data_IF_343499950320
#
_entry.id   IF_343499950320
#
_cell.length_a   1.000
_cell.length_b   1.000
_cell.length_c   1.000
_cell.angle_alpha   90.00
_cell.angle_beta   90.00
_cell.angle_gamma   90.00
#
_symmetry.space_group_name_H-M   'P 1'
#
loop_
_entity.id
_entity.type
_entity.pdbx_description
1 polymer ?
#
# COMPACT_ATOMS: atom_id res chain seq x y z
N UNK A 1 32.50 -6.49 -24.73
CA UNK A 1 31.70 -5.93 -26.11
C UNK A 1 30.29 -5.91 -25.31
N UNK A 2 30.10 -4.09 -25.61
CA UNK A 2 29.14 -3.61 -24.79
C UNK A 2 27.51 -3.71 -25.72
N UNK A 3 26.84 -4.41 -25.27
CA UNK A 3 25.33 -5.03 -25.54
C UNK A 3 24.83 -3.36 -25.88
N UNK A 4 24.83 -2.47 -26.81
CA UNK A 4 24.00 -1.64 -27.43
C UNK A 4 22.51 -2.08 -27.53
N UNK A 5 21.69 -1.79 -25.76
CA UNK A 5 20.40 -1.75 -25.44
C UNK A 5 19.67 -1.11 -26.90
N UNK A 6 18.76 -1.80 -27.69
CA UNK A 6 17.81 -1.47 -28.31
C UNK A 6 17.37 -0.23 -28.35
N UNK A 7 17.10 0.68 -29.11
CA UNK A 7 16.36 2.14 -27.97
C UNK A 7 15.30 2.01 -27.91
N UNK A 8 14.65 1.03 -27.86
CA UNK A 8 13.17 1.13 -27.44
C UNK A 8 13.34 0.95 -25.72
N UNK A 9 14.50 -0.47 -25.65
CA UNK A 9 14.30 -0.60 -23.85
C UNK A 9 15.14 0.26 -23.03
N UNK A 10 15.78 1.40 -23.34
CA UNK A 10 16.69 2.17 -23.13
C UNK A 10 15.41 3.45 -22.36
N UNK A 11 14.55 3.09 -23.03
CA UNK A 11 12.81 4.69 -22.76
C UNK A 11 12.13 3.37 -21.50
N UNK A 12 12.11 2.43 -21.74
CA UNK A 12 10.85 1.89 -21.07
C UNK A 12 11.37 1.81 -19.08
N UNK A 13 12.33 1.87 -18.35
CA UNK A 13 12.25 1.96 -17.33
C UNK A 13 12.29 3.91 -17.07
N UNK A 14 12.51 4.28 -17.54
CA UNK A 14 12.17 6.23 -17.29
C UNK A 14 10.87 6.20 -17.36
N UNK A 15 9.93 5.60 -18.99
CA UNK A 15 9.00 5.91 -18.98
C UNK A 15 7.75 4.99 -17.76
N UNK A 16 9.04 4.00 -17.22
CA UNK A 16 7.56 3.13 -16.16
C UNK A 16 7.94 4.11 -14.75
N UNK A 17 8.96 4.89 -14.46
CA UNK A 17 9.25 5.44 -13.50
C UNK A 17 8.29 6.72 -13.37
N UNK A 18 7.92 7.82 -14.56
CA UNK A 18 6.56 8.90 -14.33
C UNK A 18 5.72 8.15 -14.77
N UNK A 19 5.49 7.11 -15.33
CA UNK A 19 3.91 6.96 -15.33
C UNK A 19 3.75 6.16 -13.53
N UNK A 20 4.19 5.55 -12.79
CA UNK A 20 4.18 5.16 -11.60
C UNK A 20 3.78 6.59 -10.83
N UNK A 21 5.08 7.24 -10.93
CA UNK A 21 4.99 8.63 -10.32
C UNK A 21 3.75 9.67 -10.68
N UNK A 22 2.86 9.40 -11.47
CA UNK A 22 1.93 10.13 -11.85
C UNK A 22 0.51 9.25 -11.36
N UNK A 23 0.57 8.44 -11.35
CA UNK A 23 -0.73 6.81 -11.18
C UNK A 23 -1.19 7.60 -9.65
N UNK A 24 0.31 7.66 -9.17
CA UNK A 24 1.02 7.94 -7.57
C UNK A 24 -0.02 8.80 -6.72
N UNK A 25 -0.13 9.92 -7.25
CA UNK A 25 -0.05 11.36 -7.07
C UNK A 25 -2.06 11.04 -5.86
N UNK A 26 -2.53 10.81 -6.15
CA UNK A 26 -3.74 10.53 -5.59
C UNK A 26 -4.10 9.44 -4.07
N UNK A 27 -3.04 8.70 -4.54
CA UNK A 27 -3.03 7.59 -3.07
C UNK A 27 -2.99 8.21 -1.97
N UNK A 28 -2.19 9.35 -0.97
CA UNK A 28 -2.72 9.61 0.04
C UNK A 28 -3.88 10.28 0.23
N UNK A 29 -4.21 11.12 -1.19
CA UNK A 29 -5.87 12.02 -0.51
C UNK A 29 -6.90 10.69 -0.60
N UNK A 30 -6.81 9.30 -0.77
CA UNK A 30 -7.60 8.49 -1.14
C UNK A 30 -7.88 7.55 -0.01
N UNK A 31 -6.28 7.70 0.68
CA UNK A 31 -6.61 7.09 2.26
C UNK A 31 -6.99 7.56 3.09
N UNK A 32 -6.73 9.09 3.23
CA UNK A 32 -7.21 10.10 4.26
C UNK A 32 -8.42 10.68 4.32
N UNK A 33 -8.42 11.61 3.28
CA UNK A 33 -9.65 12.05 3.15
C UNK A 33 -11.06 11.49 2.40
N UNK A 34 -10.77 10.49 1.64
CA UNK A 34 -12.09 9.39 1.24
C UNK A 34 -12.94 8.87 2.40
N UNK A 35 -12.47 8.33 3.48
CA UNK A 35 -13.01 7.87 4.60
C UNK A 35 -14.19 9.18 5.12
N UNK A 36 -13.61 10.49 5.19
CA UNK A 36 -14.39 11.51 5.46
C UNK A 36 -15.12 12.36 4.77
N UNK A 37 -14.88 11.99 3.16
CA UNK A 37 -16.01 12.26 2.17
C UNK A 37 -16.89 11.60 2.31
N UNK A 38 -16.87 9.70 2.69
CA UNK A 38 -17.59 8.86 2.68
C UNK A 38 -19.07 9.39 3.97
N UNK A 39 -18.30 9.53 5.21
CA UNK A 39 -19.12 10.16 6.02
C UNK A 39 -19.98 11.11 5.63
N UNK A 40 -19.72 11.85 4.75
CA UNK A 40 -20.37 13.31 4.80
C UNK A 40 -21.27 13.13 3.92
N UNK A 41 -21.14 11.91 2.84
CA UNK A 41 -21.82 11.02 2.21
C UNK A 41 -23.13 10.52 2.73
N UNK A 42 -23.03 10.41 4.11
CA UNK A 42 -23.85 9.69 5.23
C UNK A 42 -23.36 8.12 5.14
N UNK A 43 -22.26 7.40 4.49
CA UNK A 43 -21.78 6.22 4.93
C UNK A 43 -21.67 5.87 6.31
N UNK A 44 -22.10 4.70 6.55
CA UNK A 44 -21.58 3.88 7.70
C UNK A 44 -20.56 3.53 7.65
N UNK A 45 -19.39 3.21 8.85
CA UNK A 45 -18.39 2.57 8.81
C UNK A 45 -17.99 1.51 8.38
N UNK A 46 -19.22 0.42 7.95
CA UNK A 46 -19.21 -0.61 7.47
C UNK A 46 -19.02 -0.66 6.25
N UNK A 47 -20.12 0.51 5.41
CA UNK A 47 -19.75 1.05 3.98
C UNK A 47 -18.38 1.90 3.88
N UNK A 48 -17.69 2.50 4.98
CA UNK A 48 -16.38 3.10 4.50
C UNK A 48 -15.36 1.83 4.48
N UNK A 49 -15.41 0.74 5.25
CA UNK A 49 -14.57 -0.20 5.55
C UNK A 49 -15.06 -0.82 4.08
N UNK A 50 -16.10 -0.59 3.29
CA UNK A 50 -16.46 -1.64 2.24
C UNK A 50 -15.36 -1.00 1.27
N UNK A 51 -15.34 0.36 1.61
CA UNK A 51 -14.27 1.11 0.41
C UNK A 51 -13.03 0.87 0.21
N UNK A 52 -12.48 0.25 1.18
CA UNK A 52 -10.93 -0.37 1.25
C UNK A 52 -10.73 -1.63 0.16
N UNK A 53 -11.90 -2.35 1.53
CA UNK A 53 -11.97 -3.91 0.93
C UNK A 53 -12.52 -4.25 -0.48
N UNK A 54 -12.75 -3.46 -0.77
CA UNK A 54 -13.21 -3.29 -2.78
C UNK A 54 -11.92 -3.43 -3.01
N UNK A 55 -11.07 -2.32 -2.48
CA UNK A 55 -10.34 -2.20 -3.39
C UNK A 55 -9.12 -4.11 -3.57
N UNK A 56 -8.95 -4.10 -2.45
CA UNK A 56 -8.36 -5.59 -2.13
C UNK A 56 -8.96 -7.11 -2.31
N UNK A 57 -10.10 -6.62 -2.45
CA UNK A 57 -10.94 -8.00 -3.18
C UNK A 57 -10.46 -8.45 -4.75
N UNK A 58 -10.25 -7.42 -5.40
CA UNK A 58 -10.39 -7.80 -6.78
C UNK A 58 -8.79 -8.31 -7.52
N UNK A 59 -7.29 -7.51 -6.49
CA UNK A 59 -6.36 -8.37 -6.71
C UNK A 59 -6.57 -9.74 -5.83
N UNK A 60 -7.21 -10.40 -5.48
CA UNK A 60 -6.92 -11.54 -4.89
C UNK A 60 -7.42 -12.12 -5.70
N UNK A 61 -9.30 -12.24 -6.60
CA UNK A 61 -9.51 -13.15 -7.56
C UNK A 61 -8.53 -12.90 -8.93
N UNK A 62 -8.28 -12.19 -9.28
CA UNK A 62 -7.67 -11.85 -10.52
C UNK A 62 -5.85 -12.06 -10.33
N UNK A 63 -4.80 -11.89 -9.24
CA UNK A 63 -3.70 -12.13 -9.73
C UNK A 63 -2.94 -13.67 -9.94
N UNK A 64 -3.77 -14.90 -9.33
CA UNK A 64 -3.57 -16.54 -9.80
C UNK A 64 -3.68 -16.37 -11.05
N UNK A 65 -4.16 -16.06 -11.90
CA UNK A 65 -4.91 -15.95 -13.56
C UNK A 65 -3.44 -14.77 -14.20
N UNK A 66 -3.42 -14.10 -13.41
CA UNK A 66 -2.58 -12.77 -14.23
C UNK A 66 -1.05 -13.24 -14.57
N UNK A 67 -0.83 -14.06 -13.19
CA UNK A 67 1.06 -14.46 -13.86
C UNK A 67 1.06 -15.17 -15.36
N UNK A 68 -0.01 -16.21 -15.35
CA UNK A 68 0.22 -17.02 -16.50
C UNK A 68 -0.62 -16.07 -17.87
N UNK A 69 -1.01 -15.18 -17.34
CA UNK A 69 -2.06 -14.39 -18.72
C UNK A 69 -0.84 -13.41 -19.03
N UNK A 70 0.14 -12.59 -18.30
CA UNK A 70 1.42 -12.04 -18.33
C UNK A 70 1.99 -12.98 -19.49
N UNK A 71 2.39 -13.82 -18.99
CA UNK A 71 3.41 -14.99 -19.86
C UNK A 71 2.82 -15.33 -21.21
N UNK A 72 1.80 -15.11 -21.52
CA UNK A 72 1.27 -15.48 -22.21
C UNK A 72 0.69 -14.99 -23.25
N UNK A 73 -0.07 -13.46 -22.99
CA UNK A 73 -0.36 -12.36 -24.18
C UNK A 73 0.81 -11.34 -23.95
N UNK A 74 1.81 -10.84 -23.04
CA UNK A 74 2.62 -10.05 -22.89
C UNK A 74 2.46 -9.04 -21.99
N UNK A 75 3.70 -8.23 -21.44
CA UNK A 75 3.45 -7.16 -20.10
C UNK A 75 3.19 -6.23 -20.35
N UNK A 76 3.09 -5.44 -21.68
CA UNK A 76 2.67 -4.15 -21.83
C UNK A 76 1.05 -4.03 -22.17
N UNK A 77 0.31 -5.19 -22.59
CA UNK A 77 -1.25 -4.81 -22.47
C UNK A 77 -1.80 -4.74 -20.98
N UNK A 78 -1.43 -5.30 -20.43
CA UNK A 78 -1.84 -5.39 -18.88
C UNK A 78 -1.55 -4.30 -18.27
N UNK A 79 -0.30 -3.86 -18.31
CA UNK A 79 0.27 -2.44 -18.25
C UNK A 79 -0.71 -0.65 -18.54
N UNK A 80 -1.22 -1.14 -19.70
CA UNK A 80 -1.94 -0.01 -20.46
C UNK A 80 -3.51 -0.27 -19.99
N UNK A 81 -4.27 -1.79 -19.52
CA UNK A 81 -5.37 -1.94 -19.10
C UNK A 81 -4.90 -1.37 -17.40
N UNK A 82 -4.20 -1.90 -16.71
CA UNK A 82 -4.11 -1.36 -15.73
C UNK A 82 -4.15 0.50 -14.93
N UNK A 83 -2.93 1.18 -15.81
CA UNK A 83 -3.32 2.24 -16.29
C UNK A 83 -4.75 3.09 -16.27
N UNK A 84 -5.03 2.33 -17.67
CA UNK A 84 -6.50 2.56 -18.05
C UNK A 84 -7.98 2.55 -16.79
N UNK A 85 -7.44 1.35 -16.17
CA UNK A 85 -8.59 1.33 -15.10
C UNK A 85 -8.54 2.31 -14.06
N UNK A 86 -7.16 3.10 -13.54
CA UNK A 86 -7.03 3.97 -12.98
C UNK A 86 -7.19 5.22 -13.60
N UNK A 87 -7.52 5.63 -15.17
CA UNK A 87 -8.14 6.69 -15.47
C UNK A 87 -9.37 6.42 -15.02
N UNK A 88 -10.37 5.18 -15.60
CA UNK A 88 -11.36 5.25 -14.92
C UNK A 88 -11.95 5.72 -14.22
N UNK A 89 -11.07 4.80 -13.13
CA UNK A 89 -11.32 4.84 -11.46
C UNK A 89 -11.25 6.80 -10.99
N UNK A 90 -10.85 7.51 -11.75
CA UNK A 90 -10.44 8.78 -11.49
C UNK A 90 -11.96 9.72 -11.98
N UNK A 91 -12.19 9.40 -13.20
CA UNK A 91 -13.33 9.87 -13.86
C UNK A 91 -14.44 9.44 -12.91
N UNK A 92 -14.79 8.28 -12.36
CA UNK A 92 -15.72 7.67 -11.51
C UNK A 92 -15.49 8.58 -10.12
N UNK A 93 -14.60 8.69 -9.37
CA UNK A 93 -14.44 9.63 -8.12
C UNK A 93 -14.46 10.92 -8.43
N UNK A 94 -14.58 11.46 -9.33
CA UNK A 94 -14.40 12.78 -9.85
C UNK A 94 -16.24 13.32 -10.27
N UNK A 95 -16.77 12.01 -10.53
CA UNK A 95 -18.23 12.08 -10.40
C UNK A 95 -19.03 11.66 -9.46
N UNK A 96 -18.12 10.99 -8.11
CA UNK A 96 -18.74 10.09 -7.16
C UNK A 96 -19.42 11.19 -5.95
N UNK A 97 -20.88 11.27 -5.96
CA UNK A 97 -21.93 12.18 -4.92
C UNK A 97 -22.65 11.22 -4.30
N UNK A 98 -22.62 9.88 -4.64
CA UNK A 98 -23.38 8.30 -3.44
C UNK A 98 -21.96 7.95 -3.20
N UNK A 99 -22.18 6.69 -1.89
CA UNK A 99 -21.43 5.69 -1.68
C UNK A 99 -21.18 5.05 -2.55
N UNK A 100 -22.27 4.60 -3.24
CA UNK A 100 -22.27 3.64 -4.24
C UNK A 100 -21.31 3.52 -5.35
N UNK A 101 -21.51 5.09 -5.92
CA UNK A 101 -19.98 5.36 -6.90
C UNK A 101 -18.98 5.18 -6.23
N UNK A 102 -18.84 5.86 -5.39
CA UNK A 102 -17.37 5.57 -4.53
C UNK A 102 -16.98 4.25 -4.56
N UNK A 103 -17.80 3.31 -3.88
CA UNK A 103 -17.75 2.21 -3.85
C UNK A 103 -16.93 1.12 -5.67
N UNK A 104 -18.09 1.64 -6.60
CA UNK A 104 -17.70 1.59 -7.77
C UNK A 104 -16.46 1.90 -8.62
N UNK A 105 -15.78 3.41 -8.23
CA UNK A 105 -14.90 3.75 -8.71
C UNK A 105 -13.55 2.89 -7.58
N UNK A 106 -13.72 2.31 -6.00
CA UNK A 106 -12.65 1.58 -5.82
C UNK A 106 -12.68 -0.42 -6.84
N UNK A 107 -13.60 -0.52 -7.15
CA UNK A 107 -13.80 -1.88 -7.69
C UNK A 107 -12.99 -1.23 -8.90
N UNK A 108 -12.94 -0.52 -9.76
CA UNK A 108 -12.45 -0.22 -10.58
C UNK A 108 -11.05 0.01 -10.87
N UNK A 109 -10.63 0.78 -9.51
CA UNK A 109 -9.19 1.10 -9.05
C UNK A 109 -8.53 -0.13 -8.89
N UNK A 110 -8.74 -1.36 -7.86
CA UNK A 110 -8.73 -2.63 -7.71
C UNK A 110 -8.31 -3.18 -9.12
N UNK A 111 -9.28 -3.45 -9.90
CA UNK A 111 -8.74 -3.59 -11.53
C UNK A 111 -7.52 -2.95 -11.40
N UNK A 112 -7.62 -1.72 -12.11
CA UNK A 112 -6.18 -0.67 -12.77
C UNK A 112 -5.23 -1.58 -11.59
N UNK A 113 -4.97 -1.72 -10.57
CA UNK A 113 -4.50 -2.22 -9.60
C UNK A 113 -3.80 -3.35 -9.35
N UNK A 114 -4.55 -4.55 -9.42
CA UNK A 114 -4.04 -5.76 -9.80
C UNK A 114 -3.50 -6.18 -11.58
N UNK A 115 -3.95 -5.33 -12.35
CA UNK A 115 -2.75 -5.35 -13.78
C UNK A 115 -1.66 -4.54 -13.78
N UNK A 116 -1.61 -3.45 -12.90
CA UNK A 116 -0.78 -2.57 -13.06
C UNK A 116 0.46 -2.75 -12.28
N UNK A 117 0.51 -3.43 -11.10
CA UNK A 117 1.42 -3.46 -10.15
C UNK A 117 2.38 -4.64 -10.82
N UNK A 118 1.32 -6.07 -10.97
CA UNK A 118 1.97 -7.46 -11.39
C UNK A 118 3.04 -7.07 -12.85
N UNK A 119 2.12 -5.91 -13.75
CA UNK A 119 3.09 -5.63 -14.77
C UNK A 119 4.77 -4.99 -15.02
N UNK A 120 4.15 -4.18 -14.20
CA UNK A 120 5.09 -2.90 -13.80
C UNK A 120 6.51 -3.61 -12.88
N UNK A 121 6.16 -4.75 -11.42
CA UNK A 121 7.17 -5.80 -11.54
C UNK A 121 8.16 -6.64 -12.43
N UNK A 122 6.85 -6.96 -13.08
CA UNK A 122 7.45 -8.47 -14.17
C UNK A 122 8.67 -7.08 -15.08
N UNK A 123 8.17 -6.14 -16.08
CA UNK A 123 8.68 -5.39 -17.00
C UNK A 123 9.99 -4.87 -16.31
N UNK A 124 10.13 -4.71 -14.73
CA UNK A 124 11.33 -4.78 -14.01
C UNK A 124 12.08 -5.57 -14.34
N UNK A 125 11.76 -6.66 -13.52
CA UNK A 125 12.64 -7.88 -13.93
C UNK A 125 13.17 -8.58 -15.14
N UNK A 126 11.89 -7.84 -16.23
CA UNK A 126 12.72 -8.89 -17.70
C UNK A 126 13.62 -7.45 -18.50
N UNK A 127 13.78 -6.61 -17.92
CA UNK A 127 14.46 -5.56 -18.66
C UNK A 127 16.00 -4.85 -17.61
N UNK A 128 15.56 -4.98 -16.43
CA UNK A 128 16.95 -4.74 -15.58
C UNK A 128 17.88 -5.77 -15.47
N UNK A 129 18.84 -5.73 -16.03
CA UNK A 129 20.35 -6.41 -15.48
C UNK A 129 20.06 -6.96 -13.96
N UNK A 130 20.77 -8.65 -13.95
CA UNK A 130 20.70 -9.51 -13.18
C UNK A 130 21.11 -8.60 -11.41
N UNK A 131 22.50 -7.87 -11.52
CA UNK A 131 22.89 -6.85 -10.67
C UNK A 131 22.51 -5.58 -10.33
N UNK A 132 21.59 -4.91 -11.52
CA UNK A 132 20.87 -3.79 -11.55
C UNK A 132 18.82 -3.48 -10.71
N UNK A 133 18.88 -5.00 -10.66
CA UNK A 133 17.24 -5.03 -10.32
C UNK A 133 17.08 -4.36 -9.04
N UNK A 134 17.55 -4.89 -8.35
CA UNK A 134 17.10 -4.45 -6.94
C UNK A 134 17.54 -2.33 -6.77
N UNK A 135 18.01 -2.13 -7.53
CA UNK A 135 18.30 -0.46 -7.89
C UNK A 135 17.03 0.07 -8.82
N UNK A 136 16.80 -0.96 -9.44
CA UNK A 136 15.62 -0.37 -10.54
C UNK A 136 14.18 -0.83 -9.61
N UNK A 137 14.44 -1.81 -8.34
CA UNK A 137 13.22 -2.02 -8.06
C UNK A 137 12.93 -0.61 -7.00
N UNK A 138 13.68 -0.40 -6.37
CA UNK A 138 14.44 0.78 -5.84
C UNK A 138 13.41 2.24 -6.36
N UNK A 139 14.02 2.23 -7.99
CA UNK A 139 13.72 3.30 -8.06
C UNK A 139 12.34 3.44 -8.06
N UNK A 140 11.34 2.69 -9.14
CA UNK A 140 10.05 2.48 -8.94
C UNK A 140 9.29 2.90 -7.40
N UNK A 141 9.36 2.11 -6.52
CA UNK A 141 8.99 2.30 -5.41
C UNK A 141 9.20 3.89 -4.59
N UNK A 142 10.74 4.35 -5.26
CA UNK A 142 11.12 5.40 -5.05
C UNK A 142 9.78 7.03 -5.65
N UNK A 143 9.54 6.29 -6.83
CA UNK A 143 8.71 7.18 -7.97
C UNK A 143 7.15 7.25 -6.96
N UNK A 144 6.78 6.02 -6.54
CA UNK A 144 5.53 6.01 -5.81
C UNK A 144 5.32 6.23 -4.81
N UNK A 145 6.23 6.41 -4.05
CA UNK A 145 6.29 7.06 -2.76
C UNK A 145 6.57 8.71 -2.68
N UNK A 146 7.44 9.30 -3.78
CA UNK A 146 7.29 10.98 -4.30
C UNK A 146 5.97 10.94 -5.05
N UNK A 147 5.23 10.67 -5.50
CA UNK A 147 3.83 10.69 -5.91
C UNK A 147 2.73 11.13 -5.37
N UNK A 148 2.75 10.00 -4.51
CA UNK A 148 1.95 9.63 -3.21
C UNK A 148 2.47 11.28 -2.27
N UNK A 149 3.34 11.61 -2.19
CA UNK A 149 3.85 12.37 -0.73
C UNK A 149 3.32 13.92 -1.69
N UNK A 150 3.74 14.14 -2.84
CA UNK A 150 3.19 15.25 -3.71
C UNK A 150 2.02 15.44 -4.02
N UNK A 151 1.27 14.84 -4.20
CA UNK A 151 0.18 14.22 -4.41
C UNK A 151 -0.53 14.44 -3.05
N UNK A 152 -0.79 13.96 -2.15
CA UNK A 152 -1.00 14.70 -0.96
C UNK A 152 -1.19 15.88 -0.44
N UNK A 153 0.05 16.36 -0.18
CA UNK A 153 0.44 17.61 -0.20
C UNK A 153 -0.08 18.54 -1.10
N UNK A 154 -0.17 18.35 -2.32
CA UNK A 154 -0.92 19.18 -3.37
C UNK A 154 -2.71 19.25 -2.74
N UNK A 155 -3.18 17.83 -2.91
CA UNK A 155 -4.40 17.68 -2.17
C UNK A 155 -4.73 18.46 -1.02
N UNK A 156 -4.19 17.78 -0.23
CA UNK A 156 -4.06 18.69 1.43
C UNK A 156 -4.23 20.11 1.43
N UNK A 157 -3.27 20.64 0.84
CA UNK A 157 -3.40 22.06 0.27
C UNK A 157 -4.49 22.85 -0.74
N UNK A 158 -4.78 22.09 -1.22
CA UNK A 158 -6.29 22.03 -2.44
C UNK A 158 -7.68 22.08 -1.65
N UNK A 159 -7.47 21.23 -1.14
CA UNK A 159 -8.96 21.12 0.05
C UNK A 159 -8.88 22.02 1.11
N UNK A 160 -7.77 22.71 2.04
CA UNK A 160 -7.45 23.54 2.65
C UNK A 160 -8.09 24.89 2.11
N UNK A 161 -7.24 25.07 1.38
CA UNK A 161 -7.37 26.74 0.47
C UNK A 161 -9.12 26.80 -0.32
N UNK A 162 -9.54 25.73 -0.58
CA UNK A 162 -10.95 25.85 -1.07
C UNK A 162 -12.58 25.55 -0.06
N UNK A 163 -11.61 24.83 1.25
CA UNK A 163 -12.53 25.11 2.80
C UNK A 163 -12.13 27.10 3.42
N UNK A 164 -11.02 27.38 2.76
CA UNK A 164 -11.07 28.90 2.65
C UNK A 164 -12.12 29.46 2.24
N UNK A 165 -12.22 29.18 1.23
CA UNK A 165 -13.36 29.75 0.32
C UNK A 165 -14.79 29.55 0.35
N UNK A 166 -14.98 28.96 1.60
CA UNK A 166 -16.55 27.96 1.83
C UNK A 166 -16.87 26.86 0.84
N UNK A 167 -15.54 26.39 0.07
CA UNK A 167 -16.26 25.66 -0.95
C UNK A 167 -16.74 24.07 -0.36
N UNK A 168 -18.01 23.57 -0.94
CA UNK A 168 -18.15 22.02 0.42
C UNK A 168 -17.06 21.11 -0.20
N UNK A 169 -16.99 19.97 0.68
CA UNK A 169 -16.14 18.85 0.30
C UNK A 169 -16.43 18.48 -0.85
N UNK A 170 -17.68 18.21 -1.00
CA UNK A 170 -18.32 17.42 -2.38
C UNK A 170 -17.65 18.52 -3.66
N UNK A 171 -17.75 19.86 -3.57
CA UNK A 171 -17.34 20.27 -5.10
C UNK A 171 -15.57 19.98 -4.35
N UNK A 172 -15.25 20.14 -3.51
CA UNK A 172 -13.95 20.45 -3.63
C UNK A 172 -13.19 18.88 -3.83
N UNK A 173 -14.11 17.77 -4.00
CA UNK A 173 -13.59 16.09 -4.06
C UNK A 173 -13.84 15.99 -5.52
N UNK A 174 -15.01 16.66 -6.29
CA UNK A 174 -15.26 16.94 -7.59
C UNK A 174 -13.91 17.78 -8.69
N UNK A 175 -13.04 18.72 -8.34
CA UNK A 175 -12.18 19.60 -8.71
C UNK A 175 -10.75 18.69 -8.27
N UNK A 176 -10.71 18.30 -7.28
CA UNK A 176 -9.57 17.54 -6.79
C UNK A 176 -9.12 16.59 -7.95
N UNK A 177 -10.36 15.24 -8.00
CA UNK A 177 -10.49 14.00 -9.17
C UNK A 177 -10.46 14.26 -10.81
N UNK A 178 -11.02 15.77 -10.92
CA UNK A 178 -10.74 16.22 -12.14
C UNK A 178 -9.12 16.76 -12.27
N UNK A 179 -9.01 17.35 -10.98
CA UNK A 179 -6.89 17.33 -11.20
C UNK A 179 -6.37 15.98 -11.46
N UNK A 180 -6.36 15.39 -10.78
CA UNK A 180 -5.85 13.90 -10.42
C UNK A 180 -6.16 12.93 -11.98
N UNK A 181 -7.64 13.19 -12.63
CA UNK A 181 -7.35 12.50 -13.86
C UNK A 181 -6.26 13.23 -15.24
N UNK A 182 -5.52 14.24 -15.33
CA UNK A 182 -5.00 14.95 -16.08
C UNK A 182 -3.80 14.13 -15.77
N UNK A 183 -3.07 13.27 -14.66
CA UNK A 183 -1.78 13.11 -14.55
C UNK A 183 -1.74 11.31 -14.53
N UNK A 184 -3.14 11.30 -14.33
CA UNK A 184 -3.17 9.75 -14.62
C UNK A 184 -3.56 9.24 -16.17
N UNK A 185 -3.95 10.31 -16.86
CA UNK A 185 -3.56 10.08 -18.86
C UNK A 185 -2.71 10.33 -19.54
N UNK A 186 -1.93 11.46 -18.82
CA UNK A 186 -0.73 11.23 -18.78
C UNK A 186 0.41 10.01 -18.70
N UNK A 187 0.26 9.46 -17.71
CA UNK A 187 1.17 8.22 -17.30
C UNK A 187 0.26 7.19 -18.11
N UNK A 188 -0.89 7.03 -18.68
CA UNK A 188 -1.10 6.32 -19.68
C UNK A 188 -0.64 6.55 -21.04
N UNK A 189 -0.57 7.27 -21.35
CA UNK A 189 -0.12 8.25 -22.53
C UNK A 189 1.78 8.08 -22.98
N UNK A 190 2.24 8.50 -21.43
CA UNK A 190 3.67 8.05 -21.23
C UNK A 190 3.85 6.52 -21.30
N UNK A 191 3.32 5.86 -20.73
CA UNK A 191 3.20 3.95 -21.12
C UNK A 191 3.10 3.59 -22.40
N UNK A 192 2.07 4.21 -22.98
CA UNK A 192 1.77 3.98 -24.24
C UNK A 192 2.68 4.34 -25.49
N UNK A 193 3.23 4.98 -25.48
CA UNK A 193 4.27 5.28 -26.37
C UNK A 193 5.31 5.15 -25.97
N UNK A 194 6.36 4.97 -24.52
CA UNK A 194 7.43 5.21 -24.28
C UNK A 194 7.62 3.50 -23.52
N UNK A 195 6.66 2.30 -23.42
CA UNK A 195 6.90 1.03 -22.88
C UNK A 195 6.76 0.09 -24.10
N UNK A 196 7.65 -0.69 -24.67
CA UNK A 196 7.37 -1.47 -25.76
C UNK A 196 7.32 -3.17 -24.73
N UNK A 197 6.53 -3.94 -25.84
CA UNK A 197 6.77 -4.90 -24.94
C UNK A 197 7.58 -6.04 -24.54
N UNK A 198 7.87 -6.15 -23.62
CA UNK A 198 9.17 -7.15 -22.84
C UNK A 198 9.19 -7.88 -22.31
N UNK A 199 8.44 -8.92 -23.14
CA UNK A 199 7.76 -10.85 -22.87
C UNK A 199 9.57 -11.44 -23.10
N UNK A 200 10.00 -12.22 -22.25
CA UNK A 200 11.46 -13.00 -23.42
C UNK A 200 10.38 -14.17 -24.25
N UNK A 201 11.56 -14.23 -25.22
CA UNK A 201 11.13 -15.10 -26.33
C UNK A 201 11.46 -16.87 -25.45
N UNK A 202 11.80 -16.82 -24.34
CA UNK A 202 12.22 -18.51 -23.55
C UNK A 202 10.72 -18.57 -22.80
N UNK A 203 10.09 -19.94 -22.78
CA UNK A 203 9.46 -20.35 -22.10
C UNK A 203 10.78 -20.71 -20.80
N UNK A 204 9.55 -19.72 -19.44
CA UNK A 204 10.41 -20.10 -17.83
C UNK A 204 10.18 -21.41 -18.02
N UNK A 205 11.18 -22.15 -17.02
CA UNK A 205 10.64 -23.25 -16.61
C UNK A 205 10.04 -23.77 -15.43
N UNK A 206 9.28 -25.01 -15.35
CA UNK A 206 7.96 -24.94 -14.44
C UNK A 206 8.37 -24.51 -12.86
N UNK A 207 7.74 -24.03 -12.25
CA UNK A 207 7.64 -23.55 -10.97
C UNK A 207 7.79 -24.98 -10.24
N UNK A 208 8.96 -25.18 -9.66
CA UNK A 208 9.28 -26.36 -8.58
C UNK A 208 8.42 -25.93 -7.48
N UNK A 209 7.62 -27.17 -7.33
CA UNK A 209 6.49 -27.77 -6.39
C UNK A 209 7.07 -27.85 -4.78
N UNK A 210 8.52 -27.22 -4.31
CA UNK A 210 8.43 -27.54 -2.96
C UNK A 210 7.62 -27.54 -1.77
N UNK A 211 7.29 -28.27 -1.07
CA UNK A 211 6.66 -28.04 0.32
C UNK A 211 6.74 -26.88 1.02
N UNK A 212 6.01 -25.96 1.13
CA UNK A 212 5.72 -25.18 2.56
C UNK A 212 6.97 -24.83 3.44
N UNK A 213 7.64 -24.48 3.55
CA UNK A 213 8.55 -24.22 5.34
C UNK A 213 7.62 -24.19 6.17
N UNK A 214 7.11 -24.59 7.15
CA UNK A 214 6.62 -24.20 8.51
C UNK A 214 6.29 -22.45 8.96
N UNK A 215 8.04 -22.52 8.76
CA UNK A 215 7.79 -20.88 9.11
C UNK A 215 7.18 -19.95 8.16
N UNK A 216 7.09 -20.29 7.04
CA UNK A 216 6.72 -19.62 5.73
C UNK A 216 5.05 -19.55 6.48
N UNK A 217 4.26 -21.14 6.70
CA UNK A 217 3.32 -21.01 6.81
C UNK A 217 2.56 -20.59 8.49
N UNK A 218 3.81 -19.96 9.03
CA UNK A 218 3.53 -19.55 10.49
C UNK A 218 3.35 -18.12 10.01
N UNK A 219 4.42 -17.29 9.22
CA UNK A 219 4.58 -16.65 8.79
C UNK A 219 3.56 -15.38 7.91
N UNK A 220 3.15 -16.37 6.98
CA UNK A 220 1.11 -15.96 6.32
C UNK A 220 0.43 -16.11 7.34
N UNK A 221 0.35 -16.55 8.29
CA UNK A 221 -0.71 -16.46 9.16
C UNK A 221 -0.89 -15.45 10.69
N UNK A 222 0.51 -14.97 10.83
CA UNK A 222 1.06 -13.63 11.11
C UNK A 222 0.75 -12.67 10.03
N UNK A 223 0.75 -12.91 9.29
CA UNK A 223 0.62 -11.62 8.40
C UNK A 223 -0.62 -11.23 8.11
N UNK A 224 -1.51 -13.07 8.12
CA UNK A 224 -2.93 -12.22 7.88
C UNK A 224 -3.63 -11.30 8.45
N UNK A 225 -3.47 -12.08 10.19
CA UNK A 225 -4.30 -11.77 11.42
C UNK A 225 -3.23 -9.95 11.24
N UNK A 226 -2.32 -9.66 11.02
CA UNK A 226 -1.45 -8.36 11.41
C UNK A 226 -1.81 -7.58 10.11
N UNK A 227 -2.32 -7.98 9.11
CA UNK A 227 -2.85 -7.34 7.52
C UNK A 227 -4.68 -7.08 8.27
N UNK A 228 -5.05 -8.30 8.68
CA UNK A 228 -6.32 -7.69 8.85
C UNK A 228 -6.75 -6.90 10.04
N UNK A 229 -6.37 -7.09 11.49
CA UNK A 229 -5.96 -5.85 12.25
C UNK A 229 -5.55 -4.51 12.29
N UNK A 230 -4.75 -4.48 11.40
CA UNK A 230 -4.16 -2.97 10.82
C UNK A 230 -5.23 -2.27 9.96
N UNK A 231 -5.40 -3.23 8.77
CA UNK A 231 -6.40 -2.75 7.83
C UNK A 231 -8.03 -2.26 8.10
N UNK A 232 -8.42 -2.99 9.29
CA UNK A 232 -9.71 -2.67 10.25
C UNK A 232 -9.56 -0.89 10.78
N UNK A 233 -8.34 -0.76 11.39
CA UNK A 233 -7.99 0.84 11.86
C UNK A 233 -8.22 1.55 10.70
N UNK A 234 -7.57 1.36 9.99
CA UNK A 234 -6.58 2.25 8.97
C UNK A 234 -7.90 3.22 8.35
N UNK A 235 -8.88 2.61 7.87
CA UNK A 235 -10.12 3.46 7.19
C UNK A 235 -10.99 4.37 8.39
N UNK A 236 -10.69 4.37 9.52
CA UNK A 236 -12.01 4.00 10.69
C UNK A 236 -11.03 5.22 11.67
N UNK A 237 -9.70 5.38 11.13
CA UNK A 237 -8.62 6.44 11.86
C UNK A 237 -9.34 7.58 11.69
N UNK A 238 -9.38 8.15 10.60
CA UNK A 238 -9.77 9.39 10.41
C UNK A 238 -10.66 10.01 10.94
N UNK A 239 -12.40 9.22 10.83
CA UNK A 239 -12.94 9.72 11.11
C UNK A 239 -13.49 9.58 12.53
N UNK A 240 -12.47 8.38 13.47
CA UNK A 240 -12.47 8.53 14.70
C UNK A 240 -11.50 9.71 15.67
N UNK A 241 -10.36 10.09 14.83
CA UNK A 241 -9.96 11.39 15.57
C UNK A 241 -10.59 12.70 14.98
N UNK A 242 -11.28 12.81 13.98
CA UNK A 242 -12.14 13.84 13.64
C UNK A 242 -13.43 14.18 14.47
N UNK A 243 -13.94 13.26 14.74
CA UNK A 243 -15.28 13.32 16.23
C UNK A 243 -14.32 13.31 17.52
N UNK A 244 -13.41 12.59 17.69
CA UNK A 244 -12.94 12.48 19.18
C UNK A 244 -12.06 13.82 19.32
N UNK A 245 -10.85 14.54 18.53
CA UNK A 245 -10.04 15.38 19.07
C UNK A 245 -11.14 17.01 18.03
N UNK A 246 -12.36 16.54 17.62
CA UNK A 246 -12.86 17.98 16.63
C UNK A 246 -12.24 18.41 16.22
N UNK A 247 -10.97 17.55 15.14
CA UNK A 247 -10.13 18.39 14.38
C UNK A 247 -10.49 18.25 12.86
N UNK A 248 -10.38 19.43 12.20
CA UNK A 248 -10.59 19.53 10.78
C UNK A 248 -9.70 18.51 10.14
N UNK A 249 -9.93 18.57 8.46
CA UNK A 249 -8.98 17.38 7.49
C UNK A 249 -7.94 18.31 7.97
N UNK A 250 -7.46 19.22 7.55
CA UNK A 250 -6.40 20.34 7.34
C UNK A 250 -5.23 19.75 8.60
N UNK A 251 -6.03 19.78 10.13
CA UNK A 251 -5.42 19.62 11.08
C UNK A 251 -4.88 18.66 11.28
N UNK A 252 -5.54 17.59 10.93
CA UNK A 252 -5.01 15.85 11.08
C UNK A 252 -4.31 15.93 10.03
N UNK A 253 -4.35 16.37 9.10
CA UNK A 253 -3.28 16.28 7.93
C UNK A 253 -1.67 16.85 8.15
N UNK A 254 -1.94 18.01 9.10
CA UNK A 254 -0.56 18.65 9.43
C UNK A 254 0.29 17.80 10.73
N UNK A 255 -0.71 17.63 11.16
CA UNK A 255 -0.28 16.07 12.51
C UNK A 255 0.11 14.88 11.74
N UNK A 256 -0.09 14.53 10.61
CA UNK A 256 0.66 13.52 10.13
C UNK A 256 2.13 13.76 9.17
N UNK A 257 2.14 15.19 9.01
CA UNK A 257 3.14 15.82 8.23
C UNK A 257 4.78 15.10 8.71
N UNK A 258 5.18 15.02 10.09
CA UNK A 258 6.28 14.54 10.50
C UNK A 258 6.78 12.99 10.75
N UNK A 259 4.96 12.56 10.91
CA UNK A 259 5.38 10.87 10.43
C UNK A 259 5.64 10.64 8.95
N UNK A 260 4.96 11.39 8.17
CA UNK A 260 4.93 11.38 6.10
C UNK A 260 6.73 11.45 6.16
N UNK A 261 7.39 12.66 6.46
CA UNK A 261 8.86 12.29 6.88
C UNK A 261 9.94 11.61 6.95
N UNK A 262 9.17 10.86 8.47
CA UNK A 262 10.10 9.97 8.55
C UNK A 262 10.22 8.55 7.84
N UNK A 263 9.10 8.42 7.19
CA UNK A 263 8.72 7.07 6.75
C UNK A 263 9.10 7.19 5.05
N UNK A 264 9.37 8.53 4.67
CA UNK A 264 10.01 8.57 3.58
C UNK A 264 11.48 8.69 3.12
N UNK A 265 12.33 8.69 4.95
CA UNK A 265 13.62 9.21 4.67
C UNK A 265 14.29 7.86 5.34
N UNK A 266 14.09 7.24 6.53
CA UNK A 266 14.58 6.42 7.43
C UNK A 266 14.60 5.19 6.59
N UNK A 267 13.53 4.05 6.08
CA UNK A 267 13.27 3.30 5.48
C UNK A 267 14.15 2.83 5.32
N UNK A 268 15.58 3.53 4.31
CA UNK A 268 16.96 2.66 3.93
C UNK A 268 17.89 2.67 4.97
N UNK A 269 17.64 3.75 5.69
CA UNK A 269 18.53 3.83 6.77
C UNK A 269 18.61 2.58 8.14
N UNK A 270 17.42 2.63 8.55
CA UNK A 270 16.66 1.42 9.75
C UNK A 270 16.55 0.17 8.85
N UNK A 271 16.52 0.13 7.84
CA UNK A 271 16.36 -1.22 7.35
C UNK A 271 17.82 -1.94 7.59
N UNK A 272 19.37 -1.11 7.67
CA UNK A 272 20.75 -1.33 8.07
C UNK A 272 20.27 -1.86 9.47
N UNK A 273 19.25 -1.66 10.42
CA UNK A 273 19.10 -2.29 11.39
C UNK A 273 19.30 -3.70 11.73
N UNK A 274 18.09 -4.06 11.05
CA UNK A 274 17.57 -5.72 10.30
C UNK A 274 18.98 -6.14 10.08
N UNK A 275 19.78 -5.57 9.15
CA UNK A 275 20.86 -6.29 8.71
C UNK A 275 21.84 -6.52 10.26
N UNK A 276 21.72 -5.86 10.91
CA UNK A 276 23.10 -5.85 11.66
C UNK A 276 22.62 -6.41 12.94
N UNK A 277 21.29 -6.35 13.59
CA UNK A 277 20.42 -7.00 15.14
C UNK A 277 19.89 -8.25 14.78
N UNK A 278 19.79 -9.06 13.21
CA UNK A 278 18.90 -9.84 12.89
C UNK A 278 17.40 -9.42 12.53
N UNK A 279 16.56 -10.30 12.00
CA UNK A 279 15.28 -9.54 11.07
C UNK A 279 14.24 -9.72 12.36
N UNK A 280 14.30 -10.44 13.37
CA UNK A 280 12.88 -11.09 14.49
C UNK A 280 12.84 -9.30 15.08
N UNK A 281 13.95 -8.98 15.50
CA UNK A 281 13.91 -7.86 16.56
C UNK A 281 13.00 -6.84 15.96
N UNK A 282 13.74 -5.72 14.76
CA UNK A 282 12.67 -4.91 14.06
C UNK A 282 11.52 -5.26 14.15
N UNK A 283 10.97 -6.75 13.72
CA UNK A 283 9.81 -7.23 13.61
C UNK A 283 8.76 -6.86 14.95
N UNK A 284 9.38 -7.87 16.05
CA UNK A 284 8.72 -7.77 17.25
C UNK A 284 8.31 -5.80 17.82
N UNK A 285 9.75 -5.30 17.64
CA UNK A 285 9.57 -3.99 17.90
C UNK A 285 8.58 -3.05 17.06
N UNK A 286 8.50 -3.31 15.68
CA UNK A 286 7.15 -2.76 15.10
C UNK A 286 6.02 -3.15 15.67
N UNK A 287 5.57 -4.24 15.97
CA UNK A 287 4.45 -4.92 16.25
C UNK A 287 4.44 -4.32 17.64
N UNK A 288 5.26 -4.40 18.72
CA UNK A 288 5.20 -3.73 19.86
C UNK A 288 4.52 -2.36 19.70
N UNK A 289 4.94 -1.74 19.23
CA UNK A 289 4.91 -0.07 18.91
C UNK A 289 3.60 0.62 18.52
N UNK A 290 3.23 -0.42 16.76
CA UNK A 290 2.01 -0.62 16.66
C UNK A 290 1.24 -0.70 17.96
N UNK A 291 1.06 -1.77 18.42
CA UNK A 291 0.12 -2.07 19.41
C UNK A 291 0.01 -1.25 20.76
N UNK A 292 0.98 -0.67 20.84
CA UNK A 292 1.23 0.17 21.60
C UNK A 292 0.13 1.96 21.49
N UNK A 293 0.90 2.16 19.93
CA UNK A 293 0.19 3.57 19.62
C UNK A 293 -1.52 3.28 19.22
N UNK A 294 -1.74 1.95 19.00
CA UNK A 294 -3.15 1.49 18.76
C UNK A 294 -4.13 1.84 20.10
N UNK A 295 -3.22 1.08 21.10
CA UNK A 295 -4.25 1.71 22.69
C UNK A 295 -4.26 2.87 23.04
N UNK A 296 -3.27 3.65 22.41
CA UNK A 296 -3.18 4.91 22.89
C UNK A 296 -4.16 6.15 22.19
N UNK A 297 -4.17 5.31 20.56
CA UNK A 297 -4.97 6.53 20.04
C UNK A 297 -6.47 7.04 20.45
N UNK A 298 -7.42 5.89 21.46
CA UNK A 298 -8.36 6.41 22.11
C UNK A 298 -8.63 7.36 23.31
N UNK A 299 -7.49 7.58 23.85
CA UNK A 299 -7.10 8.41 24.77
C UNK A 299 -6.13 9.42 24.55
N UNK A 300 -6.11 9.91 23.45
CA UNK A 300 -5.44 10.86 22.84
C UNK A 300 -5.83 12.66 22.68
N UNK A 301 -5.83 13.40 23.96
CA UNK A 301 -6.02 14.67 23.87
C UNK A 301 -5.97 15.71 22.91
N UNK A 302 -4.82 15.28 22.12
CA UNK A 302 -4.43 16.75 21.01
C UNK A 302 -3.80 16.22 20.40
N UNK A 303 -3.62 16.71 19.45
CA UNK A 303 -2.95 16.92 18.07
C UNK A 303 -1.32 16.85 18.03
N UNK A 304 -0.64 17.44 19.05
CA UNK A 304 0.14 17.35 19.21
C UNK A 304 1.13 16.00 19.96
N UNK A 305 0.45 15.45 20.65
CA UNK A 305 0.20 14.04 21.32
C UNK A 305 0.03 12.98 20.06
N UNK A 306 -0.73 13.10 19.14
CA UNK A 306 -1.04 12.31 18.10
C UNK A 306 0.13 12.60 17.14
N UNK A 307 0.50 13.31 17.00
CA UNK A 307 1.80 13.42 15.56
C UNK A 307 3.03 13.15 16.39
N UNK A 308 3.59 13.27 17.51
CA UNK A 308 4.27 12.46 18.14
C UNK A 308 4.28 10.91 18.09
N UNK A 309 3.21 10.83 18.59
CA UNK A 309 2.81 9.12 18.33
C UNK A 309 2.89 8.45 17.00
N UNK A 310 2.33 9.21 15.89
CA UNK A 310 2.67 8.67 14.80
C UNK A 310 3.88 8.97 14.12
N UNK A 311 4.75 9.90 14.48
CA UNK A 311 5.89 9.87 14.34
C UNK A 311 6.84 8.46 14.95
N UNK A 312 6.89 8.18 16.12
CA UNK A 312 7.61 7.11 16.48
C UNK A 312 7.13 5.90 15.81
N UNK A 313 5.53 5.88 15.52
CA UNK A 313 4.95 4.42 15.01
C UNK A 313 5.13 4.30 13.42
N UNK A 314 5.12 5.78 12.70
CA UNK A 314 6.54 5.63 11.14
C UNK A 314 8.12 4.78 11.73
N UNK A 315 8.48 5.56 12.49
CA UNK A 315 9.77 5.23 12.37
C UNK A 315 9.86 3.70 12.93
N UNK A 316 8.86 3.25 13.65
CA UNK A 316 9.26 1.96 13.90
C UNK A 316 8.93 1.24 12.98
N UNK A 317 8.29 1.53 12.06
CA UNK A 317 7.36 0.66 10.58
C UNK A 317 8.71 1.25 10.01
N UNK A 318 9.20 1.67 9.74
CA UNK A 318 10.38 1.69 8.60
C UNK A 318 11.51 1.23 9.11
N UNK A 319 11.60 0.53 10.56
CA UNK A 319 12.36 -0.71 10.33
C UNK A 319 11.93 -1.85 10.17
N UNK A 320 10.90 -2.45 10.56
CA UNK A 320 9.93 -3.53 10.61
C UNK A 320 9.73 -3.86 9.31
N UNK A 321 9.32 -3.14 8.53
CA UNK A 321 8.86 -3.47 6.74
C UNK A 321 10.37 -4.39 6.32
N UNK A 322 11.10 -3.41 5.96
CA UNK A 322 12.23 -4.27 5.18
C UNK A 322 12.79 -5.13 6.28
N UNK A 323 12.51 -5.74 7.48
CA UNK A 323 13.14 -6.63 8.25
C UNK A 323 12.03 -8.00 7.91
N UNK A 324 10.69 -7.67 7.77
CA UNK A 324 10.46 -8.50 7.36
C UNK A 324 10.44 -9.29 5.66
N UNK A 325 10.46 -8.55 4.93
CA UNK A 325 10.65 -8.92 3.62
C UNK A 325 11.95 -9.52 3.68
N UNK A 326 12.83 -9.26 4.16
CA UNK A 326 14.07 -9.68 4.09
C UNK A 326 14.12 -11.22 4.44
N UNK A 327 13.25 -11.40 5.81
CA UNK A 327 12.56 -12.31 6.41
C UNK A 327 11.99 -13.55 5.29
N UNK A 328 11.14 -12.86 4.80
CA UNK A 328 10.95 -14.07 4.05
C UNK A 328 11.33 -14.42 2.71
N UNK A 329 12.06 -13.67 2.45
CA UNK A 329 13.52 -13.71 1.19
C UNK A 329 14.61 -14.85 1.86
N UNK A 330 14.68 -14.84 3.33
CA UNK A 330 15.74 -15.59 3.83
C UNK A 330 15.25 -17.11 4.10
N UNK A 331 14.15 -17.17 4.50
CA UNK A 331 13.24 -18.60 4.77
C UNK A 331 12.96 -19.22 3.28
N UNK A 332 12.58 -18.43 2.14
CA UNK A 332 12.01 -18.70 1.14
C UNK A 332 12.92 -19.93 0.08
N UNK A 333 14.12 -19.62 0.50
CA UNK A 333 15.28 -20.22 -0.45
C UNK A 333 15.31 -19.46 -1.54
N UNK A 334 16.73 -19.63 -2.61
CA UNK A 334 16.53 -19.02 -4.03
C UNK A 334 15.89 -19.33 -4.77
N UNK A 335 15.55 -21.15 -4.77
CA UNK A 335 14.87 -21.24 -6.08
C UNK A 335 13.28 -21.20 -5.60
N UNK A 336 12.76 -20.52 -4.68
CA UNK A 336 11.39 -20.29 -4.90
C UNK A 336 10.58 -19.37 -3.88
N UNK A 337 11.60 -17.79 -4.17
CA UNK A 337 11.40 -16.90 -3.61
C UNK A 337 10.09 -16.19 -4.45
N UNK A 338 9.95 -16.60 -5.44
CA UNK A 338 8.71 -15.36 -5.75
C UNK A 338 7.10 -16.02 -5.54
N UNK A 339 7.32 -17.63 -5.48
CA UNK A 339 6.21 -18.33 -5.22
C UNK A 339 5.92 -17.53 -3.68
N UNK A 340 7.13 -17.70 -3.03
CA UNK A 340 7.11 -17.87 -1.29
C UNK A 340 6.68 -16.41 -1.20
N UNK A 341 7.34 -15.25 -1.67
CA UNK A 341 6.84 -13.81 -2.34
C UNK A 341 5.59 -13.83 -1.88
N UNK A 342 4.38 -14.25 -3.42
CA UNK A 342 3.47 -14.63 -3.94
C UNK A 342 2.31 -15.02 -2.64
N UNK A 343 2.50 -16.01 -2.20
CA UNK A 343 1.52 -16.49 -0.88
C UNK A 343 1.66 -15.47 0.08
N UNK A 344 2.99 -14.90 0.71
CA UNK A 344 3.21 -13.73 1.70
C UNK A 344 2.40 -12.89 1.31
N UNK A 345 2.54 -11.78 0.20
CA UNK A 345 1.57 -11.03 -0.13
C UNK A 345 0.19 -11.64 -0.16
N UNK A 346 -0.10 -12.31 -0.75
CA UNK A 346 -2.28 -13.30 -0.56
C UNK A 346 -1.98 -13.32 0.34
N UNK A 347 -1.55 -13.52 1.68
CA UNK A 347 -1.92 -13.69 3.05
C UNK A 347 -2.38 -12.31 3.37
N UNK A 348 -1.88 -11.46 2.97
CA UNK A 348 -1.69 -9.81 3.71
C UNK A 348 -2.66 -9.07 2.73
N UNK A 349 -3.46 -9.18 1.14
CA UNK A 349 -3.93 -8.74 1.06
C UNK A 349 -5.95 -9.72 1.22
N UNK A 350 -5.46 -10.60 1.50
CA UNK A 350 -6.33 -11.62 2.02
C UNK A 350 -7.10 -10.93 3.46
N UNK A 351 -5.64 -10.93 4.41
CA UNK A 351 -5.98 -9.72 5.73
C UNK A 351 -6.70 -8.09 5.28
N UNK A 352 -6.22 -7.67 4.34
CA UNK A 352 -6.55 -5.98 3.80
C UNK A 352 -8.17 -5.93 3.58
N UNK A 353 -8.37 -7.38 3.02
CA UNK A 353 -9.89 -7.39 2.65
C UNK A 353 -10.72 -7.79 3.49
N UNK A 354 -10.20 -8.38 4.29
CA UNK A 354 -11.70 -8.99 5.31
C UNK A 354 -11.14 -7.66 6.39
N UNK A 355 -10.35 -6.83 6.80
CA UNK A 355 -9.84 -6.39 8.32
C UNK A 355 -11.11 -4.89 8.72
N UNK A 356 -11.16 -4.39 7.18
CA UNK A 356 -12.14 -3.07 7.02
C UNK A 356 -13.29 -3.21 7.24
N UNK A 357 -14.03 -4.58 6.59
CA UNK A 357 -15.70 -4.86 6.74
C UNK A 357 -15.59 -5.01 8.29
N UNK A 358 -15.20 -6.23 8.99
CA UNK A 358 -14.51 -6.50 10.09
C UNK A 358 -14.91 -5.14 11.08
N UNK A 359 -13.77 -3.94 10.93
CA UNK A 359 -13.58 -3.07 12.04
C UNK A 359 -14.70 -1.70 11.63
N UNK A 360 -15.50 -1.96 10.60
CA UNK A 360 -16.61 -1.20 10.20
C UNK A 360 -17.89 -1.49 11.13
N UNK A 361 -17.73 -3.13 10.88
CA UNK A 361 -18.79 -3.67 11.99
C UNK A 361 -18.69 -3.64 13.42
N UNK A 362 -17.68 -3.45 13.80
CA UNK A 362 -17.40 -3.17 15.32
C UNK A 362 -17.60 -1.86 15.85
N UNK A 363 -17.16 -1.40 14.89
CA UNK A 363 -17.42 0.63 15.21
C UNK A 363 -18.90 0.64 15.35
N UNK A 364 -19.87 0.39 14.17
CA UNK A 364 -20.92 0.55 14.32
C UNK A 364 -22.01 -0.03 15.67
N UNK A 365 -21.48 -1.36 15.90
CA UNK A 365 -22.45 -2.25 16.53
C UNK A 365 -21.68 -2.08 17.76
N UNK A 366 -20.42 -2.30 18.14
CA UNK A 366 -20.39 -2.08 19.52
C UNK A 366 -19.40 -0.59 20.26
N UNK A 367 -17.88 -0.48 20.15
CA UNK A 367 -18.12 1.25 20.54
C UNK A 367 -17.01 1.69 19.67
N UNK A 368 -16.61 2.86 19.05
CA UNK A 368 -15.77 3.00 18.45
C UNK A 368 -14.24 2.96 18.30
N UNK A 369 -13.89 2.63 19.89
CA UNK A 369 -12.10 2.68 20.24
C UNK A 369 -11.95 0.84 19.89
N UNK A 370 -13.30 0.38 19.73
CA UNK A 370 -12.79 -1.32 19.21
C UNK A 370 -12.35 -1.49 18.67
N UNK A 371 -12.30 -1.04 17.32
CA UNK A 371 -11.24 -1.71 16.62
C UNK A 371 -10.04 -1.64 16.86
N UNK A 372 -9.61 -0.56 17.44
CA UNK A 372 -8.49 -0.33 17.98
C UNK A 372 -7.73 -1.44 19.30
N UNK A 373 -8.74 -1.51 20.23
CA UNK A 373 -8.42 -2.05 20.81
C UNK A 373 -8.25 -3.89 20.57
N UNK A 374 -9.03 -4.17 19.46
CA UNK A 374 -8.63 -5.69 18.59
C UNK A 374 -7.29 -5.77 18.41
N UNK A 375 -6.89 -4.41 17.43
CA UNK A 375 -5.87 -4.48 16.89
C UNK A 375 -4.49 -4.79 17.66
N UNK A 376 -4.64 -4.01 18.64
CA UNK A 376 -3.73 -3.77 20.19
C UNK A 376 -3.41 -5.11 20.59
N UNK A 377 -4.46 -5.73 20.73
CA UNK A 377 -4.10 -7.30 21.07
C UNK A 377 -4.30 -8.53 19.95
N UNK A 378 -4.61 -8.26 18.69
CA UNK A 378 -3.70 -9.03 17.79
C UNK A 378 -2.27 -8.75 17.78
N UNK A 379 -1.76 -7.35 17.27
CA UNK A 379 -0.36 -7.13 17.39
C UNK A 379 0.74 -7.55 18.53
N UNK A 380 -0.40 -7.39 19.91
CA UNK A 380 0.82 -8.69 20.96
C UNK A 380 0.59 -9.69 20.34
N UNK A 381 -0.01 -10.29 20.44
CA UNK A 381 -0.25 -11.78 20.28
C UNK A 381 0.34 -12.83 18.94
N UNK A 382 0.46 -11.27 18.02
CA UNK A 382 1.83 -11.64 16.92
C UNK A 382 3.02 -11.27 16.82
N UNK A 383 3.50 -10.58 17.87
CA UNK A 383 4.91 -10.51 18.04
C UNK A 383 4.84 -11.38 19.12
N UNK A 384 4.10 -11.94 20.12
CA UNK A 384 4.69 -13.18 20.69
C UNK A 384 4.79 -14.55 19.79
N UNK A 385 3.84 -14.98 18.89
CA UNK A 385 4.02 -15.77 17.53
C UNK A 385 5.41 -15.33 16.79
N UNK A 386 5.48 -14.28 16.70
CA UNK A 386 7.09 -13.85 16.30
C UNK A 386 8.15 -14.19 16.81
N UNK A 387 8.20 -13.65 17.91
CA UNK A 387 9.47 -14.62 18.92
C UNK A 387 9.16 -16.00 19.41
N UNK A 388 8.44 -16.43 19.61
CA UNK A 388 8.13 -18.08 19.90
C UNK A 388 8.28 -19.14 18.58
N UNK A 389 7.40 -18.57 17.20
CA UNK A 389 7.48 -20.00 16.40
C UNK A 389 8.58 -19.31 15.79
N UNK A 390 9.02 -18.11 14.91
CA UNK A 390 9.54 -17.95 13.97
C UNK A 390 11.22 -18.13 14.51
N UNK A 391 12.37 -18.52 13.62
CA UNK A 391 13.71 -18.57 14.28
C UNK A 391 14.29 -17.50 13.13
N UNK A 392 15.30 -16.82 14.25
CA UNK A 392 15.98 -15.96 13.41
C UNK A 392 16.74 -16.70 12.03
N UNK A 393 16.47 -15.95 11.01
CA UNK A 393 17.23 -16.30 9.80
C UNK A 393 18.86 -15.92 9.28
N UNK A 394 19.08 -15.42 10.23
CA UNK A 394 20.72 -14.80 10.34
C UNK A 394 21.65 -14.91 11.77
N UNK A 395 22.58 -15.31 11.46
CA UNK A 395 23.83 -15.63 12.40
C UNK A 395 24.05 -14.33 12.93
N UNK A 396 23.26 -13.56 14.04
CA UNK A 396 24.13 -12.10 14.44
C UNK A 396 25.58 -12.65 15.17
N UNK A 397 26.61 -12.48 14.74
CA UNK A 397 27.78 -12.53 14.75
C UNK A 397 27.74 -11.68 16.19
N UNK A 398 27.73 -11.93 17.62
CA UNK A 398 28.02 -10.64 18.44
C UNK A 398 29.21 -10.52 18.81
#
# INVERSE_FOLDING_TARGET
MELTLEKPQARTLPSLWWAMFLISLPFGILGFVMPIYGKELGASAVEIGGLFSALALVPIFVRPFLGFALDRWGRRPFLLMGLGGYVAAMIVFCLSNTVQLLTTARFIQGWGQAFLWLAAVTIVADVASVTGRGHNFGQIDEAISRGALIGTTLGFTAIFTLAGFKVKLTQAWFWLFLAYTLPALLAFGIAWRGIGETRPDATRAPMDQRPLSRQLVALMGIVFATGASSAMVWPLLMIFLQDHLRADVGALGVAYVPAAIISSVLPSRLGRIADRWGRKLPMIGGLIVGAVASALIPHLGSLVALALLWTIESASYAAATPAERAFVADIAGEDVRGSSYGLYTFAYFLGAAVGPLAGGWLYDNTHPAMPFYLNTVVLLISAVLVAMVLRETRNVNI
#
